data_IF_870186557180
#
_entry.id   IF_870186557180
#
_cell.length_a   1.000
_cell.length_b   1.000
_cell.length_c   1.000
_cell.angle_alpha   90.00
_cell.angle_beta   90.00
_cell.angle_gamma   90.00
#
_symmetry.space_group_name_H-M   'P 1'
#
loop_
_entity.id
_entity.type
_entity.pdbx_description
1 polymer ?
#
# COMPACT_ATOMS: atom_id res chain seq x y z
N UNK A 1 -15.24 -6.52 -33.42
CA UNK A 1 -16.42 -5.59 -33.39
C UNK A 1 -17.55 -4.95 -32.43
N UNK A 2 -17.89 -4.19 -32.16
CA UNK A 2 -18.86 -3.93 -31.04
C UNK A 2 -20.18 -4.43 -31.50
N UNK A 3 -20.76 -4.88 -31.03
CA UNK A 3 -22.34 -4.36 -30.71
C UNK A 3 -23.10 -4.32 -29.58
N UNK A 4 -23.60 -3.66 -29.06
CA UNK A 4 -24.33 -3.03 -28.09
C UNK A 4 -25.76 -3.83 -27.57
N UNK A 5 -25.83 -3.77 -26.56
CA UNK A 5 -26.92 -3.83 -25.89
C UNK A 5 -27.18 -3.82 -24.35
N UNK A 6 -27.92 -2.88 -23.80
CA UNK A 6 -28.31 -2.55 -22.31
C UNK A 6 -29.06 -3.62 -21.84
N UNK A 7 -29.64 -4.05 -20.74
CA UNK A 7 -30.31 -4.95 -19.77
C UNK A 7 -29.82 -5.10 -18.43
N UNK A 8 -30.10 -4.40 -17.20
CA UNK A 8 -29.33 -4.68 -15.63
C UNK A 8 -30.24 -5.66 -15.21
N UNK A 9 -29.77 -6.56 -14.35
CA UNK A 9 -30.49 -6.94 -13.00
C UNK A 9 -29.60 -7.41 -11.89
N UNK A 10 -29.93 -6.79 -10.28
CA UNK A 10 -29.07 -7.02 -9.23
C UNK A 10 -29.78 -8.78 -9.00
N UNK A 11 -28.93 -8.72 -8.24
CA UNK A 11 -28.88 -10.47 -7.01
C UNK A 11 -27.92 -10.56 -5.70
N UNK A 12 -28.41 -10.03 -4.46
CA UNK A 12 -27.38 -10.08 -3.75
C UNK A 12 -27.59 -11.44 -3.11
N UNK A 13 -25.63 -11.86 -2.40
CA UNK A 13 -25.56 -12.68 -1.61
C UNK A 13 -24.85 -12.70 -0.42
N UNK A 14 -25.90 -13.70 0.24
CA UNK A 14 -26.07 -13.69 2.21
C UNK A 14 -24.41 -14.23 2.11
N UNK A 15 -23.93 -13.58 3.22
CA UNK A 15 -22.63 -14.11 4.12
C UNK A 15 -22.84 -14.85 5.31
N UNK A 16 -22.48 -15.93 5.59
CA UNK A 16 -22.51 -17.05 6.83
C UNK A 16 -21.42 -16.64 7.95
N UNK A 17 -22.35 -16.27 9.26
CA UNK A 17 -20.97 -15.70 10.36
C UNK A 17 -20.69 -17.45 10.87
N UNK A 18 -18.99 -17.29 10.92
CA UNK A 18 -18.63 -18.15 11.46
C UNK A 18 -18.29 -17.36 13.79
N UNK A 19 -19.46 -17.82 14.36
CA UNK A 19 -18.32 -17.72 15.52
C UNK A 19 -16.87 -18.39 16.58
N UNK A 20 -15.97 -17.55 17.09
CA UNK A 20 -14.95 -18.37 17.99
C UNK A 20 -15.48 -17.79 19.01
N UNK A 21 -15.66 -19.03 20.37
CA UNK A 21 -15.12 -18.80 21.48
C UNK A 21 -13.84 -18.61 21.95
N UNK A 22 -13.67 -18.53 22.91
CA UNK A 22 -12.72 -17.81 23.72
C UNK A 22 -13.05 -18.12 24.96
N UNK A 23 -12.42 -19.99 25.70
CA UNK A 23 -12.52 -19.75 27.27
C UNK A 23 -11.01 -19.75 27.72
N UNK A 24 -11.47 -19.06 28.75
CA UNK A 24 -10.13 -18.12 29.88
C UNK A 24 -10.16 -19.36 30.94
N UNK A 25 -9.11 -19.80 31.45
CA UNK A 25 -9.44 -20.72 32.79
C UNK A 25 -7.73 -20.65 32.89
N UNK A 26 -7.33 -19.80 34.32
CA UNK A 26 -6.41 -20.33 35.38
C UNK A 26 -5.61 -21.07 35.45
N UNK A 27 -4.33 -20.23 36.38
CA UNK A 27 -4.15 -20.99 37.94
C UNK A 27 -3.01 -20.41 38.31
N UNK A 28 -3.15 -20.11 39.38
CA UNK A 28 -2.80 -18.97 40.76
C UNK A 28 -1.48 -20.63 41.52
N UNK A 29 -0.63 -20.13 42.18
CA UNK A 29 0.24 -21.13 42.65
C UNK A 29 1.12 -20.10 43.83
N UNK A 30 1.17 -20.12 44.73
CA UNK A 30 1.80 -19.57 45.92
C UNK A 30 3.27 -20.09 46.06
N UNK A 31 4.25 -19.47 46.11
CA UNK A 31 5.43 -19.80 46.90
C UNK A 31 6.30 -18.87 47.43
N UNK A 32 6.91 -19.24 48.70
CA UNK A 32 7.36 -18.78 49.77
C UNK A 32 8.51 -17.71 49.67
N UNK A 33 8.51 -16.75 50.35
CA UNK A 33 9.88 -15.79 50.46
C UNK A 33 10.92 -16.56 50.85
N UNK A 34 12.38 -15.89 50.43
CA UNK A 34 13.77 -15.95 51.28
C UNK A 34 13.80 -14.43 51.52
N UNK A 35 13.81 -13.66 52.32
CA UNK A 35 15.03 -12.77 52.19
C UNK A 35 16.16 -12.83 52.63
N UNK A 36 16.87 -12.32 51.55
CA UNK A 36 18.42 -11.57 51.89
C UNK A 36 19.55 -11.93 50.93
N UNK A 37 19.98 -10.17 51.51
CA UNK A 37 21.22 -9.66 50.70
C UNK A 37 20.52 -8.87 49.41
N UNK A 38 20.85 -7.17 50.12
CA UNK A 38 20.82 -6.18 49.10
C UNK A 38 22.24 -5.64 49.32
N UNK A 39 22.92 -6.69 47.96
CA UNK A 39 23.72 -5.82 47.09
C UNK A 39 23.42 -5.67 45.92
N UNK A 40 23.26 -4.59 44.88
CA UNK A 40 22.90 -3.93 44.14
C UNK A 40 24.23 -4.12 42.94
N UNK A 41 24.81 -5.04 43.18
CA UNK A 41 25.57 -4.73 41.47
C UNK A 41 25.06 -4.28 40.49
N UNK A 42 24.53 -3.17 40.08
CA UNK A 42 23.81 -3.47 38.55
C UNK A 42 24.40 -3.93 37.71
N UNK A 43 25.03 -4.40 37.04
CA UNK A 43 25.73 -5.20 36.76
C UNK A 43 25.61 -4.13 34.93
N UNK A 44 26.51 -3.17 34.69
CA UNK A 44 26.52 -2.22 34.22
C UNK A 44 27.05 -3.14 32.44
N UNK A 45 27.39 -2.99 31.14
CA UNK A 45 27.42 -3.21 30.27
C UNK A 45 27.90 -2.15 29.90
N UNK A 46 29.31 -1.70 29.53
CA UNK A 46 30.04 -1.13 28.64
C UNK A 46 30.41 -1.08 27.15
N UNK A 47 29.56 -0.67 26.37
CA UNK A 47 29.57 -0.89 24.69
C UNK A 47 30.17 0.28 24.02
N UNK A 48 31.15 0.44 23.17
CA UNK A 48 31.47 1.38 22.60
C UNK A 48 30.56 1.41 21.15
N UNK A 49 30.14 2.64 20.81
CA UNK A 49 28.66 2.70 20.09
C UNK A 49 28.81 3.89 19.59
N UNK A 50 28.66 4.45 18.15
CA UNK A 50 29.03 5.27 17.32
C UNK A 50 27.64 6.34 17.55
N UNK A 51 27.77 7.43 18.46
CA UNK A 51 27.06 8.20 19.30
C UNK A 51 26.69 9.01 19.04
N UNK A 52 25.70 9.75 18.14
CA UNK A 52 25.36 11.48 18.40
C UNK A 52 25.79 11.98 19.46
N UNK A 53 25.61 13.03 19.39
CA UNK A 53 25.68 14.02 20.91
C UNK A 53 24.58 14.31 21.43
N UNK A 54 24.18 14.14 22.52
CA UNK A 54 23.21 14.55 23.38
C UNK A 54 22.97 16.04 24.02
N UNK A 55 22.89 16.76 22.72
CA UNK A 55 22.71 18.26 23.23
C UNK A 55 21.37 18.67 23.07
N UNK A 56 20.76 19.44 24.31
CA UNK A 56 19.57 19.82 24.39
C UNK A 56 19.67 21.39 23.75
N UNK A 57 20.61 22.22 23.09
CA UNK A 57 20.98 23.13 22.39
C UNK A 57 20.86 22.67 20.85
N UNK A 58 21.47 22.06 20.20
CA UNK A 58 21.80 21.28 18.94
C UNK A 58 21.22 20.24 18.18
N UNK A 59 20.78 20.69 17.56
CA UNK A 59 20.25 19.32 16.83
C UNK A 59 21.20 18.34 16.28
N UNK A 60 20.49 17.29 16.70
CA UNK A 60 21.54 16.17 16.91
C UNK A 60 21.62 15.02 14.98
N UNK A 61 20.80 15.92 14.23
CA UNK A 61 21.57 15.79 12.37
C UNK A 61 21.86 17.01 11.80
N UNK A 62 21.96 17.59 11.96
CA UNK A 62 22.57 19.12 11.09
C UNK A 62 23.84 19.90 12.35
N UNK A 63 23.43 19.69 13.26
CA UNK A 63 24.22 20.22 14.94
C UNK A 63 24.08 21.56 15.05
N UNK A 64 22.92 22.64 13.95
CA UNK A 64 22.86 23.48 14.11
C UNK A 64 22.41 23.83 15.40
N UNK A 65 22.53 25.39 16.00
CA UNK A 65 21.41 25.51 16.99
C UNK A 65 20.10 25.50 16.94
N UNK A 66 19.16 24.63 17.85
CA UNK A 66 17.75 24.27 18.16
C UNK A 66 16.94 25.83 18.11
N UNK A 67 16.58 26.24 17.03
CA UNK A 67 14.89 27.20 17.50
C UNK A 67 14.06 26.05 17.79
N UNK A 68 13.01 27.76 18.11
CA UNK A 68 11.64 27.29 18.90
C UNK A 68 10.88 26.14 18.60
N UNK A 69 10.95 25.36 17.59
CA UNK A 69 10.19 24.07 17.00
C UNK A 69 11.26 22.99 16.97
N UNK A 70 11.99 22.63 18.25
CA UNK A 70 12.81 21.68 18.25
C UNK A 70 12.17 20.41 19.05
N UNK A 71 11.90 19.53 17.73
CA UNK A 71 11.25 18.14 18.08
C UNK A 71 12.10 17.06 18.80
N UNK A 72 11.66 16.55 20.08
CA UNK A 72 12.18 15.32 20.03
C UNK A 72 12.16 13.66 19.34
N UNK A 73 13.03 13.15 18.90
CA UNK A 73 13.15 11.95 17.84
C UNK A 73 12.47 11.12 18.76
N UNK A 74 11.42 10.56 18.33
CA UNK A 74 10.71 9.27 18.10
C UNK A 74 11.69 8.18 18.93
N UNK A 75 11.05 7.30 19.85
CA UNK A 75 11.66 6.25 20.15
C UNK A 75 11.43 4.96 18.89
N UNK A 76 11.28 4.92 17.96
CA UNK A 76 10.94 4.23 16.94
C UNK A 76 12.11 4.91 16.10
N UNK A 77 12.78 6.22 15.74
CA UNK A 77 13.51 6.70 15.05
C UNK A 77 14.69 6.06 15.61
N UNK A 78 15.13 6.28 16.76
CA UNK A 78 16.01 6.66 17.52
C UNK A 78 16.72 4.53 17.69
N UNK A 79 15.28 3.82 17.73
CA UNK A 79 16.09 2.40 17.30
C UNK A 79 16.09 1.59 16.15
N UNK A 80 15.26 2.57 15.31
CA UNK A 80 15.61 2.25 13.80
C UNK A 80 16.39 2.89 12.95
N UNK A 81 17.36 3.87 13.74
CA UNK A 81 19.13 4.57 13.38
C UNK A 81 19.96 3.25 13.98
N UNK A 82 19.39 3.18 15.23
CA UNK A 82 20.49 2.11 15.77
C UNK A 82 20.51 0.63 14.98
N UNK A 83 19.48 0.29 14.95
CA UNK A 83 19.59 -1.39 14.06
C UNK A 83 19.72 -0.76 12.63
N UNK A 84 19.63 -0.15 11.87
CA UNK A 84 19.83 0.34 10.27
C UNK A 84 21.44 0.60 10.65
N UNK A 85 22.12 1.73 11.10
CA UNK A 85 22.86 2.48 10.56
C UNK A 85 23.98 2.47 11.90
N UNK A 86 23.90 1.37 12.61
CA UNK A 86 24.46 1.19 14.27
C UNK A 86 24.99 2.79 14.60
N UNK A 87 24.06 3.33 14.74
CA UNK A 87 24.24 4.89 15.37
C UNK A 87 23.02 5.15 16.57
N UNK A 88 23.85 5.06 18.05
CA UNK A 88 23.23 5.15 18.76
C UNK A 88 22.64 6.99 18.78
N UNK A 89 21.81 7.01 19.10
CA UNK A 89 21.38 8.57 19.73
C UNK A 89 20.40 8.46 20.85
N UNK A 90 20.67 8.79 21.95
CA UNK A 90 20.49 9.42 23.40
C UNK A 90 19.16 9.81 23.36
N UNK A 91 18.24 9.19 24.57
CA UNK A 91 17.55 9.56 25.09
C UNK A 91 17.23 11.58 25.56
N UNK A 92 15.84 12.10 25.07
CA UNK A 92 15.89 13.00 24.60
C UNK A 92 16.19 14.12 23.75
N UNK A 93 17.23 13.66 22.91
CA UNK A 93 17.83 14.42 21.34
C UNK A 93 16.65 14.68 20.84
N UNK A 94 17.42 16.01 20.25
CA UNK A 94 16.34 17.13 19.80
C UNK A 94 16.65 17.25 18.00
N UNK A 95 15.67 17.12 16.99
CA UNK A 95 16.36 17.77 15.74
C UNK A 95 15.34 18.80 15.50
N UNK A 96 15.93 19.26 14.32
CA UNK A 96 15.29 20.87 13.56
C UNK A 96 13.65 20.18 13.04
N UNK A 97 12.27 20.52 13.46
CA UNK A 97 11.27 20.32 12.63
C UNK A 97 11.19 20.29 11.35
N UNK A 98 12.30 20.88 10.13
CA UNK A 98 12.83 20.59 8.30
C UNK A 98 13.39 19.61 8.42
N UNK A 99 13.51 18.65 9.52
CA UNK A 99 14.54 17.36 8.98
C UNK A 99 12.75 16.17 9.41
N UNK A 100 11.40 16.57 9.45
CA UNK A 100 10.90 16.05 9.85
C UNK A 100 9.72 15.46 8.70
N UNK A 101 9.13 15.13 8.65
CA UNK A 101 7.81 14.78 7.06
C UNK A 101 6.63 13.66 8.16
N UNK A 102 5.74 14.12 8.24
CA UNK A 102 4.73 13.90 9.20
C UNK A 102 5.61 13.43 10.49
N UNK A 103 6.14 13.77 11.52
CA UNK A 103 6.39 13.69 12.55
C UNK A 103 7.14 12.47 12.96
N UNK A 104 7.82 11.81 11.28
CA UNK A 104 9.25 10.90 10.69
C UNK A 104 10.27 11.56 10.40
N UNK A 105 11.01 11.01 10.47
CA UNK A 105 12.63 11.04 9.85
C UNK A 105 12.51 10.89 8.61
N UNK A 106 12.54 11.22 7.56
CA UNK A 106 13.30 11.19 6.00
C UNK A 106 13.89 9.87 6.02
N UNK A 107 14.25 9.25 5.10
CA UNK A 107 15.49 7.98 4.58
C UNK A 107 16.71 8.94 4.17
N UNK A 108 16.43 9.74 3.38
CA UNK A 108 17.45 10.77 2.88
C UNK A 108 18.30 11.38 4.07
N UNK A 109 17.48 11.79 5.19
CA UNK A 109 18.15 12.73 6.40
C UNK A 109 18.55 11.06 7.27
N UNK A 110 18.16 10.49 7.72
CA UNK A 110 18.66 9.17 7.92
C UNK A 110 19.84 9.18 7.74
N UNK A 111 20.26 8.67 6.29
CA UNK A 111 21.65 8.52 5.76
C UNK A 111 22.95 9.71 6.06
N UNK A 112 21.84 10.58 6.38
CA UNK A 112 23.04 11.75 6.56
C UNK A 112 23.51 11.81 7.88
N UNK A 113 22.84 11.16 8.83
CA UNK A 113 23.01 11.55 10.38
C UNK A 113 24.85 10.67 10.59
N UNK A 114 25.94 11.51 10.83
CA UNK A 114 26.81 11.47 11.38
C UNK A 114 27.04 11.37 12.51
N UNK A 115 28.09 10.12 13.14
CA UNK A 115 27.96 9.86 14.34
C UNK A 115 29.30 11.06 14.59
N UNK A 116 28.97 11.50 16.41
CA UNK A 116 30.03 12.73 16.78
C UNK A 116 31.23 12.15 17.28
N UNK A 117 30.83 11.20 17.81
CA UNK A 117 32.38 10.30 18.51
C UNK A 117 31.87 8.88 18.79
N UNK A 118 32.92 7.59 18.95
CA UNK A 118 32.74 6.82 19.41
C UNK A 118 32.71 6.97 21.15
N UNK A 119 31.59 6.95 21.72
CA UNK A 119 31.65 6.41 23.29
C UNK A 119 30.90 5.57 24.22
N UNK A 120 31.54 4.99 24.64
CA UNK A 120 31.50 4.36 25.94
C UNK A 120 29.95 4.25 26.29
N UNK A 121 28.55 3.69 26.25
CA UNK A 121 27.64 3.71 26.60
C UNK A 121 27.21 2.47 28.08
N UNK A 122 27.13 3.17 28.83
CA UNK A 122 26.87 2.27 29.60
C UNK A 122 25.45 1.88 29.88
N UNK A 123 25.20 0.82 29.54
CA UNK A 123 24.05 0.33 29.47
C UNK A 123 23.26 -0.46 30.54
N UNK A 124 22.37 -0.29 31.43
CA UNK A 124 21.74 -1.26 32.42
C UNK A 124 21.67 -2.39 32.03
N UNK A 125 21.56 -3.55 32.97
CA UNK A 125 20.63 -4.92 32.71
C UNK A 125 19.56 -4.57 32.00
N UNK A 126 18.30 -4.02 32.73
CA UNK A 126 17.39 -3.42 31.89
C UNK A 126 17.74 -2.87 30.25
N UNK A 127 18.02 -1.72 29.92
CA UNK A 127 18.34 -1.35 28.90
C UNK A 127 19.19 -2.41 28.17
N UNK A 128 19.67 -3.66 28.27
CA UNK A 128 20.36 -4.57 27.56
C UNK A 128 19.45 -5.83 26.83
N UNK A 129 18.14 -5.55 27.82
CA UNK A 129 16.91 -6.51 27.78
C UNK A 129 15.90 -6.17 27.16
N UNK A 130 15.76 -4.63 27.09
CA UNK A 130 14.90 -4.09 26.30
C UNK A 130 15.92 -4.06 24.62
N UNK A 131 16.93 -3.84 24.81
CA UNK A 131 17.53 -3.83 23.81
C UNK A 131 17.59 -5.08 22.83
N UNK A 132 17.52 -6.16 23.21
CA UNK A 132 17.36 -7.56 23.15
C UNK A 132 16.02 -8.09 22.55
N UNK A 133 15.37 -7.35 23.12
CA UNK A 133 13.47 -7.89 23.22
C UNK A 133 13.12 -7.25 22.48
N UNK A 134 13.71 -5.64 21.67
CA UNK A 134 13.61 -4.67 20.58
C UNK A 134 14.13 -5.49 19.43
N UNK A 135 15.37 -6.40 19.16
CA UNK A 135 15.76 -7.19 18.58
C UNK A 135 15.29 -8.30 18.43
N UNK A 136 14.57 -8.73 18.71
CA UNK A 136 14.19 -10.12 18.43
C UNK A 136 12.74 -9.59 18.37
N UNK A 137 12.05 -8.65 18.34
CA UNK A 137 11.04 -7.91 17.64
C UNK A 137 11.45 -7.89 16.45
N UNK A 138 12.20 -7.18 16.32
CA UNK A 138 12.42 -6.84 15.14
C UNK A 138 13.32 -7.94 14.04
N UNK A 139 13.62 -9.13 14.55
CA UNK A 139 13.80 -10.47 14.17
C UNK A 139 12.15 -11.04 13.81
N UNK A 140 11.66 -10.90 14.66
CA UNK A 140 10.28 -11.70 14.32
C UNK A 140 9.38 -10.96 13.28
N UNK A 141 9.53 -9.62 13.44
CA UNK A 141 8.99 -8.45 12.45
C UNK A 141 9.73 -8.48 10.91
N UNK A 142 11.06 -8.90 11.00
CA UNK A 142 11.79 -9.01 9.57
C UNK A 142 11.00 -10.25 9.04
N UNK A 143 10.10 -10.71 9.39
CA UNK A 143 9.01 -11.48 8.67
C UNK A 143 7.36 -10.94 8.15
N UNK A 144 7.69 -9.71 9.17
CA UNK A 144 6.46 -8.69 8.55
C UNK A 144 6.41 -8.87 7.45
N UNK A 145 5.12 -9.11 6.95
CA UNK A 145 4.60 -8.08 5.50
C UNK A 145 4.52 -6.62 5.80
N UNK A 146 4.88 -5.73 5.39
CA UNK A 146 5.16 -4.41 4.54
C UNK A 146 4.21 -3.48 5.65
N UNK A 147 4.41 -2.49 5.80
CA UNK A 147 3.82 -1.65 6.62
C UNK A 147 3.08 -0.82 5.94
N UNK A 148 1.71 -0.35 5.05
CA UNK A 148 1.34 1.01 4.59
C UNK A 148 1.87 2.33 5.22
N UNK A 149 1.82 1.85 7.09
CA UNK A 149 1.76 3.08 7.47
C UNK A 149 3.16 3.72 7.87
N UNK A 150 3.96 2.96 7.41
CA UNK A 150 5.58 3.36 6.95
C UNK A 150 5.93 3.60 5.87
N UNK A 151 5.98 5.11 5.69
CA UNK A 151 6.57 5.65 4.27
C UNK A 151 7.85 4.82 3.63
N UNK A 152 8.68 4.45 4.41
CA UNK A 152 10.11 3.60 4.25
C UNK A 152 9.81 2.32 3.71
N UNK A 153 9.05 1.42 3.96
CA UNK A 153 8.56 0.46 3.91
C UNK A 153 8.52 -0.42 2.57
N UNK A 154 7.66 0.72 1.36
CA UNK A 154 7.68 0.89 0.36
C UNK A 154 7.27 1.56 -0.70
N UNK A 155 8.40 1.28 -1.70
CA UNK A 155 8.90 2.53 -2.69
C UNK A 155 7.46 2.39 -3.38
N UNK A 156 7.70 3.54 -4.48
CA UNK A 156 6.62 3.90 -5.40
C UNK A 156 6.22 3.28 -6.13
N UNK A 157 7.18 2.21 -6.61
CA UNK A 157 7.29 1.03 -7.77
C UNK A 157 6.01 -0.43 -7.36
N UNK A 158 6.46 -0.62 -5.65
CA UNK A 158 5.52 -1.49 -4.67
C UNK A 158 4.36 -0.61 -4.59
N UNK A 159 4.30 0.75 -4.62
CA UNK A 159 2.64 1.18 -4.11
C UNK A 159 2.28 1.08 -5.38
N UNK A 160 2.47 0.94 -7.06
CA UNK A 160 1.99 1.27 -7.99
C UNK A 160 1.71 -0.19 -8.78
N UNK A 161 2.23 -1.52 -7.72
CA UNK A 161 2.21 -2.58 -8.18
C UNK A 161 0.96 -3.26 -7.20
N UNK A 162 1.23 -3.00 -5.57
CA UNK A 162 0.14 -3.60 -4.62
C UNK A 162 -1.31 -2.50 -4.94
N UNK A 163 -1.09 -1.33 -5.02
CA UNK A 163 -2.58 -0.74 -5.23
C UNK A 163 -3.21 -0.21 -6.57
N UNK A 164 -2.11 -0.63 -7.69
CA UNK A 164 -2.36 0.24 -8.86
C UNK A 164 -2.30 1.97 -9.15
N UNK A 165 -1.51 2.53 -7.63
CA UNK A 165 -1.73 3.90 -7.50
C UNK A 165 -0.03 4.03 -7.10
N UNK A 166 -0.16 5.38 -7.36
CA UNK A 166 1.43 6.00 -6.84
C UNK A 166 1.22 6.32 -5.54
N UNK A 167 2.44 6.69 -5.26
CA UNK A 167 2.32 6.94 -3.48
C UNK A 167 1.68 7.94 -3.13
N UNK A 168 1.76 8.65 -3.86
CA UNK A 168 0.71 10.52 -3.84
C UNK A 168 -0.65 10.29 -4.35
N UNK A 169 -0.85 9.80 -5.13
CA UNK A 169 -2.18 9.72 -5.53
C UNK A 169 -3.12 8.81 -4.70
N UNK A 170 -2.03 7.86 -3.96
CA UNK A 170 -2.56 6.96 -2.75
C UNK A 170 -2.76 7.43 -1.34
N UNK A 171 -1.70 8.62 -1.04
CA UNK A 171 -2.03 9.75 0.08
C UNK A 171 -3.00 10.26 -0.20
N UNK A 172 -3.45 10.92 -1.28
CA UNK A 172 -4.68 12.17 -1.76
C UNK A 172 -6.17 11.11 -1.37
N UNK A 173 -6.54 9.85 -1.90
CA UNK A 173 -7.05 8.92 -1.84
C UNK A 173 -7.32 8.51 -0.65
N UNK A 174 -6.49 8.35 0.49
CA UNK A 174 -6.55 7.87 1.80
C UNK A 174 -7.04 9.19 2.61
N UNK A 175 -6.73 10.23 2.08
CA UNK A 175 -7.53 11.73 2.86
C UNK A 175 -8.92 12.37 2.19
N UNK A 176 -8.87 11.71 1.17
CA UNK A 176 -10.48 12.01 0.90
C UNK A 176 -11.43 11.01 1.72
N UNK A 177 -10.72 9.62 1.85
CA UNK A 177 -12.46 8.58 2.21
C UNK A 177 -11.81 8.82 3.71
N UNK A 178 -10.60 9.07 4.46
CA UNK A 178 -10.69 9.27 5.86
C UNK A 178 -11.23 10.31 6.23
N UNK A 179 -11.74 11.41 5.16
CA UNK A 179 -12.65 12.71 5.46
C UNK A 179 -14.22 12.15 5.90
N UNK A 180 -14.83 11.18 4.95
CA UNK A 180 -16.05 10.80 5.26
C UNK A 180 -16.95 9.37 5.41
N UNK A 181 -15.53 8.20 5.93
CA UNK A 181 -16.62 7.23 5.53
C UNK A 181 -15.88 5.77 6.64
N UNK A 182 -14.81 6.19 6.99
CA UNK A 182 -13.96 4.80 7.41
C UNK A 182 -13.58 5.00 8.95
N UNK A 183 -14.25 3.79 9.95
CA UNK A 183 -13.46 3.78 11.31
C UNK A 183 -12.75 2.93 11.28
N UNK A 184 -11.16 3.64 12.20
CA UNK A 184 -9.79 2.94 12.39
C UNK A 184 -10.38 1.66 13.92
N UNK A 185 -9.99 0.18 13.59
CA UNK A 185 -10.18 -0.30 14.17
C UNK A 185 -8.75 -0.31 15.41
N UNK A 186 -8.93 -1.27 16.43
CA UNK A 186 -7.44 -1.71 17.30
C UNK A 186 -6.42 -1.94 16.64
N UNK A 187 -6.50 -2.74 15.56
CA UNK A 187 -5.30 -3.31 14.83
C UNK A 187 -4.92 -3.23 13.29
N UNK A 188 -5.91 -1.91 13.04
CA UNK A 188 -5.47 -1.22 11.67
C UNK A 188 -5.75 0.35 11.47
N UNK A 189 -5.03 0.65 11.12
CA UNK A 189 -5.16 2.21 10.50
C UNK A 189 -6.23 2.50 9.12
N UNK A 190 -6.80 3.67 9.22
CA UNK A 190 -7.75 3.42 8.06
C UNK A 190 -7.05 3.60 6.41
N UNK A 191 -5.37 3.81 6.88
CA UNK A 191 -4.54 3.43 5.44
C UNK A 191 -4.46 2.37 5.42
N UNK A 192 -4.29 1.35 6.18
CA UNK A 192 -3.88 0.41 5.92
C UNK A 192 -4.73 -0.64 5.28
N UNK A 193 -6.36 -0.27 6.13
CA UNK A 193 -7.19 -0.35 5.35
C UNK A 193 -7.28 -0.44 3.81
N UNK A 194 -7.60 0.66 3.59
CA UNK A 194 -7.64 1.01 2.11
C UNK A 194 -6.80 0.42 1.44
N UNK A 195 -5.61 0.77 2.12
CA UNK A 195 -4.29 -0.19 0.99
C UNK A 195 -4.61 -1.67 0.96
N UNK A 196 -4.76 -2.33 2.20
CA UNK A 196 -5.17 -3.75 1.99
C UNK A 196 -6.72 -4.30 0.99
N UNK A 197 -7.79 -3.29 0.95
CA UNK A 197 -8.78 -3.06 -0.03
C UNK A 197 -8.30 -2.99 -1.55
N UNK A 198 -7.48 -2.17 -1.16
CA UNK A 198 -6.92 -1.91 -2.94
C UNK A 198 -6.25 -3.05 -3.64
N UNK A 199 -4.93 -3.42 -2.98
CA UNK A 199 -4.52 -5.17 -2.96
C UNK A 199 -5.47 -5.90 -3.26
N UNK A 200 -6.27 -6.30 -2.19
CA UNK A 200 -7.27 -7.42 -2.16
C UNK A 200 -8.58 -7.11 -4.31
N UNK A 201 -8.44 -6.14 -4.06
CA UNK A 201 -9.18 -5.36 -5.53
C UNK A 201 -8.19 -5.96 -6.79
N UNK A 202 -7.39 -5.79 -6.90
CA UNK A 202 -5.91 -5.56 -7.91
C UNK A 202 -5.50 -7.07 -7.90
N UNK A 203 -4.93 -7.70 -6.82
CA UNK A 203 -4.01 -9.02 -6.98
C UNK A 203 -5.26 -10.02 -7.08
N UNK A 204 -6.37 -10.58 -6.04
CA UNK A 204 -7.51 -11.21 -6.20
C UNK A 204 -8.88 -10.96 -7.47
N UNK A 205 -8.73 -9.86 -7.37
CA UNK A 205 -10.56 -9.62 -8.10
C UNK A 205 -10.45 -8.88 -9.24
N UNK A 206 -9.16 -8.12 -9.87
CA UNK A 206 -9.25 -7.12 -11.02
C UNK A 206 -7.96 -6.78 -11.95
N UNK A 207 -8.03 -6.66 -12.99
CA UNK A 207 -6.76 -6.65 -13.78
C UNK A 207 -6.43 -7.84 -13.99
N UNK A 208 -5.33 -8.49 -15.47
CA UNK A 208 -4.92 -9.21 -15.78
C UNK A 208 -3.71 -9.90 -15.25
N UNK A 209 -3.89 -9.77 -13.46
CA UNK A 209 -2.88 -10.49 -12.81
C UNK A 209 -3.71 -11.49 -11.86
N UNK A 210 -5.05 -11.11 -11.74
CA UNK A 210 -6.07 -12.09 -10.88
C UNK A 210 -6.89 -13.08 -11.62
N UNK A 211 -6.56 -13.13 -13.55
CA UNK A 211 -6.93 -14.28 -14.06
C UNK A 211 -6.00 -14.34 -15.06
N UNK A 212 -5.89 -15.75 -15.16
CA UNK A 212 -5.20 -16.39 -16.39
C UNK A 212 -5.52 -16.01 -17.85
N UNK A 213 -5.12 -16.29 -18.75
CA UNK A 213 -5.31 -16.88 -20.28
C UNK A 213 -5.77 -17.98 -20.65
N UNK A 214 -5.50 -18.93 -19.92
CA UNK A 214 -5.89 -19.99 -19.48
C UNK A 214 -7.31 -20.44 -18.99
N UNK A 215 -7.48 -19.67 -17.52
CA UNK A 215 -8.54 -19.74 -17.23
C UNK A 215 -9.84 -18.87 -17.69
N UNK A 216 -9.70 -17.87 -18.73
CA UNK A 216 -10.82 -17.43 -19.83
C UNK A 216 -10.77 -18.44 -21.07
N UNK A 217 -9.91 -18.70 -21.45
CA UNK A 217 -10.01 -19.55 -22.41
C UNK A 217 -11.00 -21.38 -21.74
N UNK A 218 -10.44 -21.78 -20.96
CA UNK A 218 -11.34 -22.83 -20.02
C UNK A 218 -12.51 -22.51 -19.45
N UNK A 219 -12.98 -21.58 -19.19
CA UNK A 219 -14.45 -21.28 -18.56
C UNK A 219 -15.07 -19.63 -18.39
N UNK A 220 -14.12 -18.98 -19.40
CA UNK A 220 -15.00 -17.21 -19.42
C UNK A 220 -14.90 -17.47 -20.75
N UNK A 221 -15.03 -18.35 -21.82
CA UNK A 221 -15.57 -18.04 -23.51
C UNK A 221 -17.18 -19.23 -23.42
N UNK A 222 -17.74 -18.72 -24.10
CA UNK A 222 -19.23 -19.55 -23.84
C UNK A 222 -19.10 -20.56 -25.65
N UNK A 223 -19.97 -21.67 -25.49
CA UNK A 223 -19.39 -22.26 -26.51
C UNK A 223 -20.26 -21.25 -27.97
N UNK A 224 -21.52 -20.89 -27.60
CA UNK A 224 -22.14 -20.19 -29.00
C UNK A 224 -20.91 -18.86 -29.00
N UNK A 225 -20.04 -18.38 -28.48
CA UNK A 225 -19.37 -17.09 -28.98
C UNK A 225 -17.96 -17.66 -29.56
N UNK A 226 -17.78 -19.05 -29.10
CA UNK A 226 -16.45 -19.52 -29.57
C UNK A 226 -16.87 -20.40 -31.20
N UNK A 227 -18.22 -20.71 -31.18
CA UNK A 227 -18.59 -20.98 -32.61
C UNK A 227 -19.20 -19.52 -33.64
N UNK A 228 -19.24 -18.52 -33.11
CA UNK A 228 -19.66 -17.77 -33.97
C UNK A 228 -18.75 -16.81 -34.25
N UNK A 229 -17.49 -16.59 -33.48
CA UNK A 229 -16.39 -15.77 -33.46
C UNK A 229 -14.95 -16.56 -33.93
N UNK A 230 -14.80 -17.91 -33.45
CA UNK A 230 -13.98 -18.90 -34.08
C UNK A 230 -14.28 -19.74 -35.21
N UNK A 231 -15.32 -20.15 -35.52
CA UNK A 231 -15.67 -21.00 -36.61
C UNK A 231 -15.80 -22.73 -35.82
N UNK A 232 -15.61 -22.92 -34.59
CA UNK A 232 -15.60 -24.15 -34.15
C UNK A 232 -14.04 -24.97 -34.14
N UNK A 233 -12.95 -24.17 -35.09
CA UNK A 233 -11.65 -24.90 -35.54
C UNK A 233 -10.43 -24.28 -34.23
N UNK A 234 -10.83 -23.20 -33.92
CA UNK A 234 -9.46 -23.27 -32.62
C UNK A 234 -10.42 -22.37 -31.18
N UNK A 235 -9.83 -23.58 -30.26
CA UNK A 235 -10.33 -22.90 -28.91
C UNK A 235 -9.40 -22.50 -28.18
N UNK A 236 -8.06 -21.99 -28.26
CA UNK A 236 -7.26 -21.79 -27.60
C UNK A 236 -7.21 -19.99 -27.83
N UNK A 237 -8.17 -19.20 -28.12
CA UNK A 237 -8.15 -18.10 -28.12
C UNK A 237 -9.28 -17.39 -27.28
N UNK A 238 -9.24 -16.35 -26.49
CA UNK A 238 -9.97 -16.00 -25.05
C UNK A 238 -10.85 -14.90 -26.16
N UNK A 239 -12.05 -14.90 -25.37
CA UNK A 239 -12.52 -14.08 -25.94
C UNK A 239 -13.11 -13.19 -24.85
N UNK A 240 -12.61 -11.59 -24.90
CA UNK A 240 -13.33 -10.40 -24.14
C UNK A 240 -13.95 -10.24 -24.56
N UNK A 241 -14.85 -8.88 -24.09
CA UNK A 241 -15.66 -7.82 -24.27
C UNK A 241 -15.24 -6.42 -23.81
N UNK A 242 -14.96 -5.45 -24.43
CA UNK A 242 -14.51 -4.35 -24.00
C UNK A 242 -15.64 -3.27 -24.44
N UNK A 243 -16.08 -2.34 -23.31
CA UNK A 243 -17.21 -1.36 -22.88
C UNK A 243 -17.14 -0.27 -22.31
N UNK A 244 -17.41 1.10 -22.95
CA UNK A 244 -17.47 2.44 -22.01
C UNK A 244 -18.33 1.92 -21.10
N UNK A 245 -18.03 1.90 -19.91
CA UNK A 245 -19.24 2.23 -18.54
C UNK A 245 -18.92 4.12 -18.37
N UNK A 246 -20.36 4.84 -17.72
CA UNK A 246 -19.82 5.98 -18.04
C UNK A 246 -20.00 5.84 -16.19
N UNK A 247 -19.48 7.05 -15.70
CA UNK A 247 -19.74 7.19 -14.27
C UNK A 247 -19.63 8.69 -13.84
N UNK A 248 -20.94 8.88 -12.89
CA UNK A 248 -21.74 10.18 -12.89
C UNK A 248 -20.55 10.81 -11.72
N UNK A 249 -20.10 12.27 -12.37
CA UNK A 249 -19.59 12.89 -11.13
C UNK A 249 -20.23 14.27 -10.71
N UNK A 250 -20.09 14.66 -9.85
CA UNK A 250 -20.67 15.96 -9.45
C UNK A 250 -19.52 17.23 -10.31
N UNK A 251 -20.43 18.25 -10.49
CA UNK A 251 -19.87 19.58 -10.95
C UNK A 251 -19.22 20.04 -10.67
N UNK A 252 -17.71 20.06 -11.12
CA UNK A 252 -16.38 20.59 -10.81
C UNK A 252 -16.26 21.96 -10.75
N UNK A 253 -15.65 23.09 -9.81
CA UNK A 253 -15.36 24.27 -9.96
C UNK A 253 -14.09 24.25 -10.72
N UNK A 254 -13.61 23.46 -11.06
CA UNK A 254 -12.46 23.79 -12.31
C UNK A 254 -13.18 23.77 -13.97
N UNK A 255 -13.35 24.90 -13.88
CA UNK A 255 -14.01 25.03 -15.52
C UNK A 255 -13.48 24.26 -16.85
N UNK A 256 -12.03 23.92 -16.52
CA UNK A 256 -11.37 23.17 -17.99
C UNK A 256 -11.90 21.54 -17.43
N UNK A 257 -11.51 20.84 -16.32
CA UNK A 257 -11.89 19.63 -16.06
C UNK A 257 -13.74 19.63 -15.93
N UNK A 258 -14.42 20.71 -15.99
CA UNK A 258 -15.79 20.61 -16.02
C UNK A 258 -16.43 20.49 -17.32
N UNK A 259 -15.50 20.70 -18.26
CA UNK A 259 -15.96 21.25 -19.84
C UNK A 259 -15.27 19.59 -20.33
N UNK A 260 -13.84 18.97 -20.10
CA UNK A 260 -13.66 17.91 -20.58
C UNK A 260 -14.53 16.44 -20.26
N UNK A 261 -15.26 17.11 -18.79
CA UNK A 261 -16.23 15.75 -18.14
C UNK A 261 -17.42 15.69 -18.91
N UNK A 262 -17.74 17.12 -19.17
CA UNK A 262 -19.22 17.22 -20.04
C UNK A 262 -19.47 16.72 -21.25
N UNK A 263 -20.39 15.25 -20.91
CA UNK A 263 -21.08 14.70 -22.19
C UNK A 263 -22.49 15.37 -22.89
N UNK A 264 -22.28 15.24 -24.28
CA UNK A 264 -23.38 16.69 -24.90
C UNK A 264 -24.71 15.30 -24.68
N UNK A 265 -24.32 14.14 -25.28
CA UNK A 265 -25.54 13.14 -25.60
C UNK A 265 -26.11 12.87 -24.22
N UNK A 266 -25.23 12.66 -22.74
CA UNK A 266 -26.06 12.60 -21.54
C UNK A 266 -26.03 13.58 -20.87
N UNK A 267 -25.88 14.86 -21.37
CA UNK A 267 -26.54 16.36 -20.77
C UNK A 267 -25.24 15.94 -19.15
N UNK A 268 -24.32 16.03 -18.94
CA UNK A 268 -24.35 15.43 -17.46
C UNK A 268 -22.24 15.46 -17.24
N UNK A 269 -22.10 15.88 -16.09
CA UNK A 269 -20.61 15.83 -16.16
C UNK A 269 -20.33 14.23 -15.51
N UNK A 270 -19.39 13.41 -16.25
CA UNK A 270 -19.12 11.79 -16.43
C UNK A 270 -17.65 11.87 -16.95
N UNK A 271 -17.12 10.87 -16.11
CA UNK A 271 -16.40 9.83 -16.87
C UNK A 271 -16.59 8.85 -17.16
N UNK A 272 -15.39 7.88 -18.17
CA UNK A 272 -15.83 6.83 -18.51
C UNK A 272 -14.69 6.13 -18.64
N UNK A 273 -15.07 4.70 -17.90
CA UNK A 273 -14.10 3.51 -17.35
C UNK A 273 -14.52 2.31 -18.77
N UNK A 274 -13.41 2.03 -19.54
CA UNK A 274 -13.25 0.68 -20.35
C UNK A 274 -13.59 -0.52 -19.32
N UNK A 275 -14.37 -1.11 -19.02
CA UNK A 275 -14.72 -2.24 -18.81
C UNK A 275 -14.32 -3.88 -19.44
N UNK A 276 -13.70 -4.24 -19.20
CA UNK A 276 -12.93 -5.84 -19.97
C UNK A 276 -13.76 -7.02 -19.09
N UNK A 277 -14.39 -7.61 -19.94
CA UNK A 277 -15.11 -8.65 -19.18
C UNK A 277 -15.43 -9.75 -20.08
N UNK A 278 -15.06 -11.02 -19.54
CA UNK A 278 -15.29 -12.78 -19.95
C UNK A 278 -16.90 -12.39 -20.87
N UNK A 279 -17.10 -13.24 -21.86
CA UNK A 279 -18.39 -13.68 -22.13
C UNK A 279 -19.42 -14.42 -21.58
N UNK A 280 -18.86 -14.45 -19.95
CA UNK A 280 -19.37 -15.05 -19.37
C UNK A 280 -19.74 -13.77 -18.01
N UNK A 281 -19.25 -12.98 -18.12
CA UNK A 281 -19.81 -11.57 -17.56
C UNK A 281 -18.96 -11.41 -15.93
N UNK A 282 -17.76 -12.36 -16.32
CA UNK A 282 -16.64 -12.01 -15.58
C UNK A 282 -15.62 -10.84 -15.48
N UNK A 283 -15.72 -10.22 -14.67
CA UNK A 283 -15.11 -8.84 -14.65
C UNK A 283 -13.25 -8.90 -14.85
N UNK A 284 -12.85 -9.00 -16.00
CA UNK A 284 -11.43 -9.56 -16.23
C UNK A 284 -10.40 -7.90 -15.46
N UNK A 285 -11.12 -6.72 -16.23
CA UNK A 285 -9.94 -5.70 -15.66
C UNK A 285 -11.24 -4.28 -16.07
N UNK A 286 -10.59 -3.41 -15.75
CA UNK A 286 -11.29 -1.61 -15.65
C UNK A 286 -9.91 -0.70 -16.21
N UNK A 287 -9.85 -0.37 -17.24
CA UNK A 287 -8.82 0.29 -17.37
C UNK A 287 -9.85 2.07 -17.52
N UNK A 288 -8.98 2.71 -16.62
CA UNK A 288 -8.58 4.72 -16.61
C UNK A 288 -10.31 4.88 -16.45
N UNK A 289 -10.32 6.20 -15.74
CA UNK A 289 -11.78 6.61 -16.00
C UNK A 289 -11.08 7.79 -17.13
N UNK A 290 -11.32 7.45 -18.60
CA UNK A 290 -10.99 8.77 -19.44
C UNK A 290 -12.27 10.14 -19.35
N UNK A 291 -11.50 10.89 -19.53
CA UNK A 291 -12.76 12.21 -19.91
C UNK A 291 -13.85 12.07 -21.37
N UNK A 292 -15.30 12.67 -21.21
CA UNK A 292 -16.23 11.99 -21.60
C UNK A 292 -16.34 13.00 -22.85
N UNK A 293 -15.32 13.74 -22.92
CA UNK A 293 -15.28 15.17 -24.16
C UNK A 293 -14.95 14.14 -25.75
N UNK A 294 -15.07 14.86 -26.67
CA UNK A 294 -15.09 14.16 -28.14
C UNK A 294 -14.39 13.54 -28.72
N UNK A 295 -12.61 13.79 -27.66
CA UNK A 295 -11.50 13.60 -28.15
C UNK A 295 -11.36 11.97 -27.78
N UNK A 296 -12.47 11.91 -26.37
CA UNK A 296 -12.36 10.02 -26.24
C UNK A 296 -13.74 9.43 -26.03
N UNK A 297 -13.72 9.37 -27.37
CA UNK A 297 -14.75 8.39 -28.04
C UNK A 297 -14.17 7.24 -27.84
N UNK A 298 -15.26 6.25 -27.75
CA UNK A 298 -14.99 4.63 -27.49
C UNK A 298 -13.50 3.98 -28.40
N UNK A 299 -13.62 4.17 -30.34
CA UNK A 299 -12.69 3.90 -30.70
C UNK A 299 -11.07 4.44 -30.68
N UNK A 300 -11.29 6.00 -29.99
CA UNK A 300 -9.73 6.73 -29.65
C UNK A 300 -9.20 6.27 -28.30
N UNK A 301 -9.97 5.61 -27.40
CA UNK A 301 -9.84 5.21 -26.25
C UNK A 301 -9.07 3.77 -26.48
N UNK A 302 -9.70 2.79 -27.36
CA UNK A 302 -9.42 1.94 -27.23
C UNK A 302 -8.14 1.39 -28.28
N UNK A 303 -8.07 2.08 -29.16
CA UNK A 303 -6.61 2.63 -30.04
C UNK A 303 -5.71 3.23 -29.25
N UNK A 304 -5.60 3.89 -27.97
CA UNK A 304 -5.07 4.26 -27.17
C UNK A 304 -4.53 3.48 -26.36
N UNK A 305 -5.15 2.55 -25.62
CA UNK A 305 -5.29 1.19 -24.75
C UNK A 305 -4.18 0.32 -25.88
N UNK A 306 -4.37 0.30 -26.85
CA UNK A 306 -3.87 -0.89 -27.80
C UNK A 306 -2.49 -0.13 -27.91
N UNK A 307 -2.01 1.29 -28.27
CA UNK A 307 -0.64 1.67 -28.54
C UNK A 307 0.10 2.21 -27.79
N UNK A 308 -0.66 2.08 -26.16
CA UNK A 308 0.22 2.10 -24.83
C UNK A 308 0.40 0.91 -24.58
N UNK A 309 -0.31 -0.20 -24.52
CA UNK A 309 -0.69 -1.34 -24.20
C UNK A 309 -0.94 -1.51 -22.60
N UNK A 310 -1.63 -0.25 -22.37
CA UNK A 310 -2.17 -0.10 -20.92
C UNK A 310 -2.50 -1.22 -19.89
N UNK A 311 -2.12 -1.36 -18.92
CA UNK A 311 -1.97 -2.82 -17.95
C UNK A 311 -2.25 -3.89 -18.91
N UNK A 312 -0.73 -3.96 -20.19
CA UNK A 312 -0.53 -5.11 -20.50
C UNK A 312 -1.60 -5.80 -21.33
N UNK A 313 -2.50 -4.92 -21.69
CA UNK A 313 -3.71 -5.72 -22.71
C UNK A 313 -3.10 -6.90 -23.67
N UNK A 314 -2.35 -6.44 -24.73
CA UNK A 314 -1.81 -6.81 -25.55
C UNK A 314 -1.00 -7.69 -24.97
N UNK A 315 -0.34 -7.55 -24.36
CA UNK A 315 0.66 -8.70 -23.84
C UNK A 315 -0.01 -10.17 -23.18
N UNK A 316 -1.27 -9.77 -22.80
CA UNK A 316 -2.02 -11.06 -22.42
C UNK A 316 -2.56 -11.60 -23.40
N UNK A 317 -3.49 -10.64 -24.16
CA UNK A 317 -4.28 -11.24 -25.19
C UNK A 317 -3.21 -11.99 -26.40
N UNK A 318 -2.31 -11.49 -26.57
CA UNK A 318 -1.05 -11.84 -27.86
C UNK A 318 -0.10 -13.29 -26.66
N UNK A 319 -0.10 -13.16 -25.16
CA UNK A 319 0.95 -14.17 -24.90
C UNK A 319 1.98 -14.17 -25.43
N UNK A 320 2.73 -12.27 -25.03
CA UNK A 320 3.84 -12.14 -25.41
C UNK A 320 4.91 -11.87 -24.58
N UNK A 321 5.12 -12.80 -23.61
CA UNK A 321 5.82 -13.17 -22.76
C UNK A 321 6.84 -13.64 -23.26
N UNK A 322 8.23 -13.27 -23.93
CA UNK A 322 9.39 -13.95 -24.23
C UNK A 322 9.44 -15.47 -23.93
N UNK A 323 9.31 -15.79 -24.97
CA UNK A 323 9.80 -17.70 -24.95
C UNK A 323 11.26 -17.34 -25.64
N UNK A 324 12.17 -16.21 -24.79
CA UNK A 324 13.49 -16.44 -25.65
C UNK A 324 13.99 -15.61 -24.13
N UNK A 325 13.81 -16.32 -22.85
CA UNK A 325 14.93 -16.06 -21.88
C UNK A 325 14.44 -17.33 -20.82
N UNK A 326 15.15 -18.32 -21.28
CA UNK A 326 15.54 -19.50 -20.36
C UNK A 326 16.57 -20.27 -21.22
#
# INVERSE_FOLDING_TARGET
MVVINDDAHSDSYEFMDVQVKTDDSSCLTTVENPTLITTTNHQVVKLQLNATSSFHTKCCVCRENLRDHAVKISSRDRDFIFFSRNIWIPEGARCCSGHLINNLLSKEVVDQIKPFSIRYQELSSSDVQLLLSKAQTLFKNGKKIFSLDDPRDLNDDEYCLLTSLSRDSFNDFVQIISSSAIRPSCNRSIRTAIGIYLCKLRLDNLGFGHVTREDVIGGGTTAITQELMCGGNSTDIPIIIIDGTHLYIQKSRNNEFQRKTFNLYKKGSLLKSMMIVTTTDYIVACIEPFMSDFNNNDAAIMKDISLRNTDHVLSWLFSLFLHNLK
#
